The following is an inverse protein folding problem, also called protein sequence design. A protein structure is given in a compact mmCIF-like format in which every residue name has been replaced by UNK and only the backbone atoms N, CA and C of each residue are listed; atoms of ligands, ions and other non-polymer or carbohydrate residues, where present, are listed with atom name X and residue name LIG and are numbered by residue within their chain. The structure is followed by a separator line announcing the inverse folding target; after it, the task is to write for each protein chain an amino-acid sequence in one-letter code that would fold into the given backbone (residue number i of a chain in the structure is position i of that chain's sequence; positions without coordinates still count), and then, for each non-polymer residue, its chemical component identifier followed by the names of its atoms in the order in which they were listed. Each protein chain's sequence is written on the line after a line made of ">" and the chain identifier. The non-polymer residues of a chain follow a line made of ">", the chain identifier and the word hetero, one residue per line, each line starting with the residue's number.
data_IF_404522459047
#
_entry.id   IF_404522459047
#
_cell.length_a   1.000
_cell.length_b   1.000
_cell.length_c   1.000
_cell.angle_alpha   90.00
_cell.angle_beta   90.00
_cell.angle_gamma   90.00
#
_symmetry.space_group_name_H-M   'P 1'
#
loop_
_entity.id
_entity.type
_entity.pdbx_description
1 polymer ?
#
# COMPACT_ATOMS: atom_id res chain seq x y z
N UNK A 1 14.53 17.40 4.20
CA UNK A 1 13.54 17.13 4.87
C UNK A 1 12.30 18.72 3.82
N UNK A 2 11.37 18.05 3.65
CA UNK A 2 10.34 19.13 3.34
C UNK A 2 9.08 18.08 3.87
N UNK A 3 8.47 19.84 4.62
CA UNK A 3 7.02 19.53 4.80
C UNK A 3 6.07 20.88 4.18
N UNK A 4 5.15 20.47 4.51
CA UNK A 4 3.87 20.81 3.59
C UNK A 4 2.73 20.94 3.66
N UNK A 5 1.86 22.05 4.02
CA UNK A 5 0.42 22.40 4.43
C UNK A 5 -0.13 22.58 3.55
N UNK A 6 -1.16 21.64 3.38
CA UNK A 6 -2.55 22.10 2.43
C UNK A 6 -3.44 22.40 2.61
N UNK A 7 -4.71 22.83 2.21
CA UNK A 7 -6.35 22.81 2.56
C UNK A 7 -6.88 22.59 1.15
N UNK A 8 -7.61 21.60 1.32
CA UNK A 8 -8.76 21.67 0.02
C UNK A 8 -10.48 21.69 0.43
N UNK A 9 -11.15 22.62 0.11
CA UNK A 9 -12.36 22.95 0.14
C UNK A 9 -12.89 22.08 -0.97
N UNK A 10 -14.48 21.88 -0.72
CA UNK A 10 -15.33 21.20 -1.42
C UNK A 10 -16.54 21.76 -1.22
N UNK A 11 -17.57 21.68 -1.80
CA UNK A 11 -19.11 21.46 -1.78
C UNK A 11 -19.70 20.09 -2.11
N UNK A 12 -20.93 19.73 -1.21
CA UNK A 12 -21.59 18.07 -1.27
C UNK A 12 -22.83 18.84 -1.50
N UNK A 13 -23.76 18.28 -2.41
CA UNK A 13 -25.36 18.58 -2.16
C UNK A 13 -25.98 17.54 -1.32
N UNK A 14 -26.70 17.64 -0.10
CA UNK A 14 -27.03 16.31 0.84
C UNK A 14 -28.12 15.76 -0.03
N UNK A 15 -29.01 15.87 -0.81
CA UNK A 15 -29.99 15.40 -1.37
C UNK A 15 -30.35 15.49 -2.79
N UNK A 16 -30.58 14.66 -3.92
CA UNK A 16 -31.26 14.81 -4.96
C UNK A 16 -32.37 15.89 -4.67
N UNK A 17 -32.63 17.00 -5.69
CA UNK A 17 -33.60 18.40 -4.95
C UNK A 17 -33.17 18.97 -4.37
N UNK A 18 -32.26 19.33 -3.79
CA UNK A 18 -32.64 20.04 -2.10
C UNK A 18 -31.41 21.03 -2.65
N UNK A 19 -31.61 22.03 -2.19
CA UNK A 19 -30.74 23.41 -2.23
C UNK A 19 -29.77 23.51 -0.86
N UNK A 20 -29.49 22.55 -0.10
CA UNK A 20 -28.71 21.73 1.08
C UNK A 20 -27.82 21.64 0.39
N UNK A 21 -26.63 22.42 0.28
CA UNK A 21 -25.31 22.08 0.31
C UNK A 21 -24.24 22.18 1.35
N UNK A 22 -23.42 21.34 1.92
CA UNK A 22 -22.71 21.15 3.11
C UNK A 22 -21.14 21.20 2.21
N UNK A 23 -20.96 22.29 3.28
CA UNK A 23 -19.58 22.36 2.67
C UNK A 23 -18.32 21.66 3.21
N UNK A 24 -17.11 21.52 3.10
CA UNK A 24 -16.28 20.46 3.50
C UNK A 24 -14.81 21.33 3.38
N UNK A 25 -13.98 21.03 4.45
CA UNK A 25 -12.67 21.77 4.36
C UNK A 25 -11.49 20.82 4.93
N UNK A 26 -10.71 20.04 4.55
CA UNK A 26 -9.38 19.06 4.55
C UNK A 26 -8.47 19.72 4.84
N UNK A 27 -7.79 19.58 5.81
CA UNK A 27 -6.39 19.94 5.83
C UNK A 27 -5.39 18.91 5.75
N UNK A 28 -4.46 18.95 4.94
CA UNK A 28 -3.66 17.65 4.99
C UNK A 28 -2.11 18.45 5.23
N UNK A 29 -1.45 17.84 6.34
CA UNK A 29 0.14 17.84 6.20
C UNK A 29 1.03 17.13 6.03
N UNK A 30 2.16 17.02 4.88
CA UNK A 30 2.80 15.96 4.56
C UNK A 30 4.11 16.46 5.06
N UNK A 31 4.89 15.37 5.43
CA UNK A 31 6.35 15.41 5.82
C UNK A 31 7.08 14.10 5.46
N UNK A 32 8.00 14.54 4.68
CA UNK A 32 8.98 14.02 3.93
C UNK A 32 10.47 14.28 4.22
N UNK A 33 11.24 13.04 5.40
CA UNK A 33 12.60 12.72 6.22
C UNK A 33 13.38 12.08 4.87
N UNK A 34 14.18 12.75 4.59
CA UNK A 34 15.03 11.69 3.84
C UNK A 34 16.71 11.67 4.08
N UNK A 35 17.06 11.28 5.11
CA UNK A 35 19.02 11.31 5.85
C UNK A 35 19.35 10.24 5.01
N UNK A 36 20.22 10.93 4.59
CA UNK A 36 21.67 9.90 3.98
C UNK A 36 22.63 9.98 4.62
N UNK A 37 23.63 9.08 5.39
CA UNK A 37 24.88 9.11 6.28
C UNK A 37 25.47 7.30 5.35
N UNK A 38 26.73 8.00 4.52
CA UNK A 38 27.38 6.40 4.50
C UNK A 38 27.08 5.86 3.45
N UNK A 39 26.60 4.58 3.87
CA UNK A 39 26.15 3.58 3.20
C UNK A 39 24.67 3.48 3.56
N UNK A 40 24.55 3.98 4.28
CA UNK A 40 23.21 3.73 5.27
C UNK A 40 21.73 5.03 5.11
N UNK A 41 20.75 4.56 4.87
CA UNK A 41 19.70 6.05 4.39
C UNK A 41 18.21 5.96 4.97
N UNK A 42 17.71 6.61 5.76
CA UNK A 42 16.21 6.55 6.12
C UNK A 42 15.50 7.35 5.36
N UNK A 43 14.40 6.90 5.13
CA UNK A 43 13.42 7.45 4.46
C UNK A 43 12.32 7.39 4.61
N UNK A 44 11.44 8.53 4.90
CA UNK A 44 9.96 8.68 5.46
C UNK A 44 8.87 9.51 4.85
N UNK A 45 7.41 8.30 4.11
CA UNK A 45 6.42 9.92 4.29
C UNK A 45 5.56 9.62 4.54
N UNK A 46 5.09 10.94 5.44
CA UNK A 46 4.28 10.62 6.75
C UNK A 46 3.39 11.63 5.97
N UNK A 47 1.45 11.37 6.08
CA UNK A 47 0.47 12.41 5.86
C UNK A 47 -0.58 12.33 7.02
N UNK A 48 -0.70 13.14 7.09
CA UNK A 48 -2.07 13.35 8.21
C UNK A 48 -2.98 14.37 7.44
N UNK A 49 -4.15 13.99 8.07
CA UNK A 49 -5.69 14.37 7.39
C UNK A 49 -7.13 14.54 8.55
N UNK A 50 -7.06 15.88 8.12
CA UNK A 50 -8.20 16.17 9.38
C UNK A 50 -9.02 16.93 8.79
N UNK A 51 -10.33 17.21 9.07
CA UNK A 51 -11.75 17.78 8.28
C UNK A 51 -11.46 18.98 9.26
N UNK A 52 -11.11 19.83 9.06
CA UNK A 52 -11.47 21.22 10.34
C UNK A 52 -12.82 22.15 10.29
N UNK A 53 -13.73 21.80 9.48
CA UNK A 53 -15.09 22.44 9.81
C UNK A 53 -15.86 21.17 10.17
N UNK A 54 -15.80 20.15 9.76
CA UNK A 54 -16.40 19.29 10.14
C UNK A 54 -16.21 17.76 10.97
N UNK A 55 -15.30 18.29 12.53
CA UNK A 55 -14.72 17.07 13.15
C UNK A 55 -15.59 15.98 13.66
N UNK A 56 -14.77 14.95 13.02
CA UNK A 56 -15.55 13.49 13.16
C UNK A 56 -14.74 12.85 14.22
N UNK A 57 -15.21 12.53 15.10
CA UNK A 57 -14.58 12.16 16.32
C UNK A 57 -13.28 11.17 16.22
N UNK A 58 -13.40 10.36 14.72
CA UNK A 58 -11.99 9.38 15.03
C UNK A 58 -10.87 10.32 15.11
N UNK A 59 -10.49 11.13 15.22
CA UNK A 59 -9.29 11.77 15.26
C UNK A 59 -8.59 12.06 13.94
N UNK A 60 -7.11 12.82 14.36
CA UNK A 60 -6.47 12.69 13.16
C UNK A 60 -6.39 11.26 12.12
N UNK A 61 -6.31 11.15 10.61
CA UNK A 61 -5.79 9.79 10.12
C UNK A 61 -4.41 9.92 9.92
N UNK A 62 -3.59 9.02 10.38
CA UNK A 62 -2.27 9.17 9.64
C UNK A 62 -1.42 8.35 8.78
N UNK A 63 -1.44 8.38 7.30
CA UNK A 63 -0.95 7.75 6.65
C UNK A 63 0.77 7.72 6.51
N UNK A 64 1.48 6.64 6.22
CA UNK A 64 2.56 6.05 6.72
C UNK A 64 2.69 5.62 4.94
N UNK A 65 2.87 6.03 3.67
CA UNK A 65 3.43 5.98 2.24
C UNK A 65 4.97 5.24 2.11
N UNK A 66 6.03 5.65 2.99
CA UNK A 66 7.01 5.38 2.77
C UNK A 66 7.64 5.57 4.66
N UNK A 67 8.20 4.17 5.06
CA UNK A 67 8.77 4.41 6.24
C UNK A 67 9.77 2.88 6.00
N UNK A 68 11.50 3.43 5.53
CA UNK A 68 12.53 2.25 5.28
C UNK A 68 13.95 2.77 5.88
N UNK A 69 14.47 1.62 6.46
CA UNK A 69 15.88 1.67 6.44
C UNK A 69 16.45 1.07 5.11
N UNK A 70 17.61 1.82 4.79
CA UNK A 70 18.03 1.42 3.24
C UNK A 70 19.85 0.83 3.70
N UNK A 71 20.45 0.06 3.07
CA UNK A 71 21.94 -0.35 3.56
C UNK A 71 22.22 -0.27 1.51
N UNK A 72 22.86 0.78 1.21
CA UNK A 72 23.68 0.63 -0.26
C UNK A 72 24.89 0.10 -0.25
N UNK A 73 25.27 -1.08 -1.09
CA UNK A 73 26.80 -1.31 -1.50
C UNK A 73 27.55 -1.93 0.66
N UNK A 74 26.80 -2.62 0.88
CA UNK A 74 27.16 -3.48 2.02
C UNK A 74 28.04 -4.21 1.41
N UNK A 75 29.53 -4.35 2.04
CA UNK A 75 30.39 -5.16 1.89
C UNK A 75 30.65 -5.11 0.41
N UNK A 76 30.12 -4.25 -0.79
CA UNK A 76 30.28 -4.09 -1.99
C UNK A 76 29.83 -4.82 -2.86
N UNK A 77 28.56 -5.80 -2.55
CA UNK A 77 28.12 -6.72 -3.21
C UNK A 77 26.33 -6.93 -2.99
N UNK A 78 26.12 -6.16 -1.45
CA UNK A 78 24.91 -6.21 -1.13
C UNK A 78 23.72 -4.73 -1.07
N UNK A 79 22.78 -4.71 -1.12
CA UNK A 79 21.73 -3.83 -0.58
C UNK A 79 20.58 -4.08 -0.31
N UNK A 80 20.30 -3.49 0.63
CA UNK A 80 19.00 -3.55 1.76
C UNK A 80 18.20 -2.52 1.69
N UNK A 81 16.77 -2.98 2.03
CA UNK A 81 16.07 -2.22 2.31
C UNK A 81 15.16 -2.83 3.17
N UNK A 82 14.80 -2.47 4.59
CA UNK A 82 14.14 -3.00 5.45
C UNK A 82 12.75 -1.87 5.79
N UNK A 83 11.54 -2.48 5.79
CA UNK A 83 10.13 -1.41 6.49
C UNK A 83 9.15 -1.53 5.26
N UNK A 84 8.26 -0.61 5.33
CA UNK A 84 7.45 0.10 4.12
C UNK A 84 7.75 0.68 3.09
N UNK A 85 8.06 -0.21 1.79
CA UNK A 85 8.33 -0.01 0.43
C UNK A 85 7.67 -0.17 -0.38
N UNK A 86 7.67 1.00 -1.35
CA UNK A 86 7.39 0.11 -3.14
C UNK A 86 8.23 -0.41 -3.58
N UNK A 87 8.01 -1.60 -3.70
CA UNK A 87 8.66 -2.82 -5.15
C UNK A 87 8.17 -2.69 -6.46
N UNK A 88 9.15 -2.52 -6.76
CA UNK A 88 9.42 -2.63 -8.42
C UNK A 88 10.70 -3.74 -8.80
N UNK A 89 9.90 -5.04 -9.98
CA UNK A 89 11.00 -6.47 -9.62
C UNK A 89 10.22 -7.01 -10.37
N UNK A 90 9.94 -6.14 -12.14
CA UNK A 90 9.59 -6.98 -13.48
C UNK A 90 8.02 -7.19 -12.98
N UNK A 91 6.97 -8.09 -12.79
CA UNK A 91 6.10 -8.53 -12.86
C UNK A 91 5.51 -8.50 -11.46
N UNK A 92 6.69 -8.00 -10.14
CA UNK A 92 6.36 -7.88 -9.17
C UNK A 92 6.15 -6.35 -8.98
N UNK A 93 5.41 -5.87 -8.40
CA UNK A 93 4.71 -4.42 -8.32
C UNK A 93 3.64 -4.09 -6.64
N UNK A 94 4.19 -3.34 -6.08
CA UNK A 94 3.50 -3.19 -4.73
C UNK A 94 3.87 -2.47 -3.63
N UNK A 95 2.98 -2.10 -2.52
CA UNK A 95 3.79 -1.86 -1.66
C UNK A 95 3.68 -2.69 -0.79
N UNK A 96 4.94 -3.20 0.26
CA UNK A 96 4.96 -3.98 1.18
C UNK A 96 5.45 -3.15 2.25
N UNK A 97 5.45 -3.91 3.69
CA UNK A 97 5.89 -4.08 5.05
C UNK A 97 6.69 -5.37 5.24
N UNK A 98 8.04 -5.09 4.65
CA UNK A 98 9.02 -6.34 5.01
C UNK A 98 10.82 -6.08 4.37
N UNK A 99 11.21 -7.34 3.87
CA UNK A 99 12.65 -7.30 3.22
C UNK A 99 12.73 -6.96 1.88
N UNK A 100 13.70 -6.42 1.96
CA UNK A 100 14.47 -6.22 0.27
C UNK A 100 15.83 -6.27 0.07
N UNK A 101 16.18 -7.42 -0.46
CA UNK A 101 17.75 -7.76 -0.62
C UNK A 101 17.66 -7.62 -1.80
N UNK A 102 19.33 -7.20 -2.38
CA UNK A 102 19.91 -6.98 -3.64
C UNK A 102 21.18 -7.30 -3.54
N UNK A 103 21.59 -8.60 -4.02
CA UNK A 103 23.23 -8.78 -4.16
C UNK A 103 23.36 -8.89 -5.71
N UNK A 104 24.54 -8.44 -5.29
CA UNK A 104 25.23 -7.82 -6.88
C UNK A 104 26.39 -8.39 -6.62
N UNK A 105 26.92 -9.58 -8.14
CA UNK A 105 28.00 -10.81 -7.90
C UNK A 105 28.98 -10.44 -9.33
N UNK A 106 29.28 -11.29 -9.33
CA UNK A 106 30.56 -11.17 -10.54
C UNK A 106 31.75 -10.00 -10.58
N UNK A 107 32.65 -10.60 -11.73
CA UNK A 107 33.87 -9.21 -11.55
C UNK A 107 33.48 -8.00 -11.64
N UNK A 108 32.23 -8.07 -12.36
CA UNK A 108 32.36 -5.91 -13.00
C UNK A 108 30.64 -5.86 -12.75
N UNK A 109 29.89 -6.91 -11.08
CA UNK A 109 28.63 -6.72 -10.63
C UNK A 109 27.26 -7.24 -12.20
N UNK A 110 28.28 -8.12 -13.12
CA UNK A 110 27.03 -8.29 -14.54
C UNK A 110 26.02 -9.27 -13.74
N UNK A 111 25.79 -10.20 -12.74
CA UNK A 111 24.99 -10.98 -12.12
C UNK A 111 23.89 -9.99 -10.80
N UNK A 112 23.08 -9.90 -10.81
CA UNK A 112 22.04 -9.38 -9.79
C UNK A 112 21.21 -9.88 -9.46
N UNK A 113 20.84 -10.48 -8.37
CA UNK A 113 20.12 -11.10 -7.46
C UNK A 113 19.17 -10.12 -6.89
N UNK A 114 17.85 -9.88 -6.77
CA UNK A 114 16.67 -9.36 -5.82
C UNK A 114 15.55 -10.39 -5.38
N UNK A 115 15.79 -10.33 -4.07
CA UNK A 115 14.86 -10.99 -3.43
C UNK A 115 13.94 -9.51 -2.51
N UNK A 116 12.40 -10.37 -2.35
CA UNK A 116 11.66 -9.21 -1.03
C UNK A 116 10.90 -10.34 -0.81
N UNK A 117 10.18 -9.66 0.19
CA UNK A 117 9.11 -10.79 0.48
C UNK A 117 8.87 -9.76 2.25
N UNK A 118 7.77 -9.72 2.38
CA UNK A 118 6.89 -9.14 3.44
C UNK A 118 5.39 -9.00 3.53
N UNK A 119 4.85 -8.44 4.27
CA UNK A 119 3.33 -8.22 4.46
C UNK A 119 3.02 -7.18 3.12
N UNK A 120 1.20 -7.36 2.73
CA UNK A 120 1.12 -6.52 1.97
C UNK A 120 0.88 -5.17 2.96
N UNK A 121 0.79 -3.74 2.24
CA UNK A 121 0.92 -2.82 2.94
C UNK A 121 -0.79 -2.69 2.79
N UNK A 122 -1.67 -1.87 4.35
CA UNK A 122 -2.94 -2.02 4.46
C UNK A 122 -3.49 -1.04 3.08
N UNK A 123 -4.57 -0.62 2.86
CA UNK A 123 -5.44 0.52 1.64
C UNK A 123 -5.37 1.30 2.20
N UNK A 124 -5.53 1.46 3.90
CA UNK A 124 -5.44 3.06 4.36
C UNK A 124 -4.23 3.82 4.78
N UNK A 125 -2.97 2.86 4.52
CA UNK A 125 -1.52 3.03 4.72
C UNK A 125 -1.32 3.45 6.40
N UNK A 126 -2.53 2.84 7.15
CA UNK A 126 -2.35 3.34 8.51
C UNK A 126 -1.31 1.89 8.69
N UNK A 127 -0.57 2.34 10.55
CA UNK A 127 -0.23 1.94 10.96
C UNK A 127 -0.95 0.14 11.97
N UNK A 128 -2.09 0.85 12.47
CA UNK A 128 -3.16 0.07 13.10
C UNK A 128 -4.47 -0.31 12.03
N UNK A 129 -3.97 -1.45 12.51
CA UNK A 129 -4.92 -2.77 12.11
C UNK A 129 -4.35 -3.46 10.73
N UNK A 130 -3.08 -3.94 11.12
CA UNK A 130 -2.45 -4.48 9.80
C UNK A 130 -2.66 -6.33 9.39
N UNK A 131 -3.20 -6.75 8.58
CA UNK A 131 -4.16 -7.88 8.51
C UNK A 131 -3.37 -8.94 8.27
N UNK A 132 -3.30 -10.53 9.32
CA UNK A 132 -2.75 -11.27 9.49
C UNK A 132 -1.52 -11.41 8.06
N UNK A 133 -0.14 -11.30 8.44
CA UNK A 133 0.55 -12.06 7.46
C UNK A 133 0.31 -13.28 6.86
N UNK A 134 -0.38 -14.62 7.24
CA UNK A 134 -0.49 -15.12 6.78
C UNK A 134 -1.79 -15.41 5.32
N UNK A 135 -2.41 -14.15 5.79
CA UNK A 135 -3.72 -13.90 4.54
C UNK A 135 -3.12 -13.08 3.47
N UNK A 136 -1.76 -12.18 3.76
CA UNK A 136 -1.72 -10.66 3.06
C UNK A 136 -0.36 -11.13 2.98
N UNK A 137 0.45 -11.39 2.19
CA UNK A 137 2.44 -11.65 1.72
C UNK A 137 2.01 -11.42 0.51
N UNK A 138 3.60 -11.02 0.17
CA UNK A 138 4.14 -10.94 -1.26
C UNK A 138 5.81 -11.39 -1.25
N UNK A 139 6.07 -12.08 -1.50
CA UNK A 139 7.27 -12.57 -1.88
C UNK A 139 7.91 -13.09 -2.72
N UNK A 140 9.06 -12.81 -3.66
CA UNK A 140 9.47 -13.17 -5.25
C UNK A 140 10.83 -12.84 -5.67
N UNK A 141 11.11 -12.49 -6.86
CA UNK A 141 12.50 -12.74 -6.94
C UNK A 141 12.77 -12.18 -8.22
N UNK A 142 14.28 -11.43 -8.75
CA UNK A 142 14.32 -11.39 -10.18
C UNK A 142 16.09 -11.35 -10.38
N UNK A 143 16.30 -12.25 -10.95
CA UNK A 143 17.58 -12.12 -11.89
C UNK A 143 17.94 -11.69 -12.93
N UNK A 144 18.81 -10.69 -12.98
CA UNK A 144 19.15 -10.04 -13.82
C UNK A 144 21.02 -9.92 -13.92
N UNK A 145 20.66 -9.69 -15.76
CA UNK A 145 21.86 -10.22 -16.38
C UNK A 145 22.43 -8.73 -17.11
N UNK A 146 23.58 -7.74 -16.90
CA UNK A 146 24.31 -6.86 -17.36
C UNK A 146 25.46 -7.76 -17.83
N UNK A 147 25.88 -8.15 -18.28
CA UNK A 147 27.62 -8.45 -18.25
C UNK A 147 27.85 -8.27 -19.91
N UNK A 148 26.75 -8.34 -20.76
CA UNK A 148 26.99 -7.27 -22.00
C UNK A 148 26.31 -6.04 -22.35
N UNK A 149 27.49 -4.99 -23.04
CA UNK A 149 27.11 -3.53 -23.21
C UNK A 149 26.05 -3.54 -23.87
N UNK A 150 24.81 -2.65 -23.44
CA UNK A 150 23.57 -2.48 -24.19
C UNK A 150 22.18 -3.52 -23.94
N UNK A 151 22.97 -4.56 -23.30
CA UNK A 151 22.19 -5.72 -23.02
C UNK A 151 21.75 -6.36 -21.68
N UNK A 152 20.08 -6.62 -21.09
CA UNK A 152 19.78 -7.04 -20.07
C UNK A 152 18.65 -7.68 -20.40
N UNK A 153 19.44 -8.81 -19.71
CA UNK A 153 18.22 -10.18 -19.25
C UNK A 153 17.79 -10.22 -17.93
N UNK A 154 16.32 -10.40 -17.76
CA UNK A 154 16.16 -10.66 -16.21
C UNK A 154 14.76 -11.54 -16.65
N UNK A 155 15.04 -12.23 -15.33
CA UNK A 155 13.87 -13.37 -15.42
C UNK A 155 13.36 -13.10 -13.67
N UNK A 156 12.27 -12.93 -13.51
CA UNK A 156 11.45 -12.40 -12.17
C UNK A 156 10.07 -13.24 -11.96
N UNK A 157 10.16 -13.90 -10.78
CA UNK A 157 8.86 -14.55 -10.03
C UNK A 157 8.28 -13.93 -8.67
N UNK A 158 7.13 -13.56 -8.35
CA UNK A 158 6.32 -12.85 -7.75
C UNK A 158 4.92 -14.07 -7.29
N UNK A 159 5.24 -14.41 -6.17
CA UNK A 159 4.06 -14.87 -5.46
C UNK A 159 3.36 -13.52 -4.73
N UNK A 160 1.98 -13.52 -4.39
CA UNK A 160 1.19 -12.38 -3.75
C UNK A 160 -0.01 -12.70 -3.90
N UNK A 161 -0.27 -13.12 -2.41
CA UNK A 161 -1.70 -13.38 -1.68
C UNK A 161 -2.10 -12.31 -0.79
N UNK A 162 -3.79 -12.14 -1.28
CA UNK A 162 -4.27 -10.81 -0.85
C UNK A 162 -5.88 -11.46 -0.46
N UNK A 163 -6.11 -11.50 1.00
CA UNK A 163 -7.97 -11.66 1.31
C UNK A 163 -8.55 -10.17 1.43
N UNK A 164 -9.43 -10.11 0.90
CA UNK A 164 -10.09 -9.20 0.47
C UNK A 164 -10.72 -8.62 2.07
N UNK A 165 -10.83 -7.56 2.52
CA UNK A 165 -11.78 -6.89 3.47
C UNK A 165 -13.14 -7.56 3.56
N UNK A 166 -13.82 -7.73 3.85
CA UNK A 166 -15.21 -8.34 4.22
C UNK A 166 -15.75 -6.90 4.41
N UNK A 167 -16.55 -6.24 3.66
CA UNK A 167 -17.53 -5.50 3.55
C UNK A 167 -19.06 -5.49 3.61
N UNK A 168 -19.46 -4.95 4.36
CA UNK A 168 -21.59 -4.92 4.15
C UNK A 168 -21.63 -4.01 3.00
N UNK A 169 -22.26 -4.00 2.14
CA UNK A 169 -22.43 -3.20 1.14
C UNK A 169 -24.09 -3.16 1.13
N UNK A 170 -24.92 -1.86 1.75
CA UNK A 170 -26.42 -1.79 0.98
C UNK A 170 -26.58 -2.36 -0.21
N UNK A 171 -27.36 -2.85 -0.95
CA UNK A 171 -27.18 -3.20 -2.54
C UNK A 171 -28.69 -2.41 -2.80
N UNK A 172 -28.77 -1.89 -3.81
CA UNK A 172 -30.45 -1.02 -4.09
C UNK A 172 -31.18 -1.87 -5.12
N UNK A 173 -30.45 -3.26 -5.41
CA UNK A 173 -31.29 -4.42 -5.95
C UNK A 173 -32.43 -5.17 -5.94
N UNK A 174 -33.44 -4.71 -5.08
CA UNK A 174 -34.73 -4.89 -4.16
C UNK A 174 -35.51 -3.86 -4.84
N UNK A 175 -35.50 -2.50 -4.86
CA UNK A 175 -36.35 -1.58 -4.66
C UNK A 175 -36.55 -0.71 -5.97
N UNK A 176 -36.29 -1.41 -6.96
CA UNK A 176 -37.14 -0.98 -7.96
C UNK A 176 -38.54 -2.10 -7.49
N UNK A 177 -38.44 -3.52 -7.06
CA UNK A 177 -39.35 -4.20 -7.00
C UNK A 177 -39.02 -5.14 -5.69
N UNK A 178 -40.20 -4.19 -4.14
CA UNK A 178 -39.64 -5.04 -3.36
C UNK A 178 -39.29 -4.56 -2.17
N UNK A 179 -39.25 -3.94 -1.33
CA UNK A 179 -38.68 -3.87 -0.02
C UNK A 179 -38.74 -5.25 0.70
N UNK A 180 -37.49 -5.62 1.35
CA UNK A 180 -37.74 -6.58 2.12
C UNK A 180 -36.07 -6.87 2.60
N UNK A 181 -35.19 -6.03 3.67
CA UNK A 181 -34.15 -6.38 4.34
C UNK A 181 -33.73 -7.55 4.40
N UNK A 182 -32.72 -7.68 3.72
CA UNK A 182 -32.13 -9.45 3.84
C UNK A 182 -30.34 -9.09 4.10
N UNK A 183 -29.88 -9.28 5.38
CA UNK A 183 -28.57 -9.18 5.79
C UNK A 183 -27.63 -10.50 4.85
N UNK A 184 -27.03 -10.04 4.11
CA UNK A 184 -26.03 -11.43 3.17
C UNK A 184 -24.53 -10.66 3.69
N UNK A 185 -23.67 -11.81 4.36
CA UNK A 185 -22.49 -11.05 4.32
C UNK A 185 -21.67 -11.70 2.87
N UNK A 186 -21.14 -10.78 2.83
CA UNK A 186 -20.25 -11.48 0.89
C UNK A 186 -19.04 -11.80 1.97
N UNK A 187 -18.91 -13.54 1.16
CA UNK A 187 -17.25 -13.79 1.36
C UNK A 187 -16.45 -13.65 -0.14
N UNK A 188 -15.77 -13.40 -0.52
CA UNK A 188 -15.20 -13.05 -2.20
C UNK A 188 -14.47 -14.63 -2.60
N UNK A 189 -15.32 -15.50 -2.41
CA UNK A 189 -14.60 -16.60 -2.81
C UNK A 189 -15.42 -17.15 -4.06
N UNK A 190 -14.57 -16.87 -5.31
CA UNK A 190 -15.83 -17.82 -6.22
C UNK A 190 -15.56 -19.19 -6.10
N UNK A 191 -16.46 -19.63 -5.62
CA UNK A 191 -17.14 -21.07 -5.80
C UNK A 191 -18.51 -21.00 -4.40
N UNK A 192 -19.64 -20.71 -5.16
CA UNK A 192 -20.75 -21.53 -4.07
C UNK A 192 -21.12 -20.54 -3.22
N UNK A 193 -22.31 -20.04 -3.36
CA UNK A 193 -23.40 -19.06 -2.26
C UNK A 193 -23.54 -20.34 -0.78
N UNK A 194 -22.36 -20.69 0.08
CA UNK A 194 -22.60 -20.84 1.77
C UNK A 194 -24.54 -20.79 1.82
N UNK A 195 -25.21 -21.32 1.85
CA UNK A 195 -26.59 -21.79 2.84
C UNK A 195 -26.11 -21.42 4.10
N UNK A 196 -26.28 -20.67 4.89
CA UNK A 196 -26.66 -21.00 6.43
C UNK A 196 -28.38 -20.77 6.74
N UNK A 197 -28.30 -22.78 6.85
CA UNK A 197 -30.00 -22.77 7.71
C UNK A 197 -30.16 -22.46 8.80
N UNK A 198 -31.18 -21.66 9.12
CA UNK A 198 -31.52 -21.80 10.95
C UNK A 198 -31.55 -23.24 10.82
#
# INVERSE_FOLDING_TARGET
>A
MRFSTQFYSWERADSINTDSRTAHIRGYQNLLLDVQKNKWGFNTLIQTEEDVINKVDKGFNYRFYNLYLKGTNLFNVLDLKLGRQYLFAGVGKGAIDGLNLKLKTGKNKEFQFSGYGGALTPGSYEIRDYPSLSDNYIFGGIFSYYGVRDFNASISYMNKHRKPEPYNAERFDDSLFAVKKRHYRYCFSCRSACRSGF
#
